data_IF_342731622999
#
_entry.id   IF_342731622999
#
_cell.length_a   1.000
_cell.length_b   1.000
_cell.length_c   1.000
_cell.angle_alpha   90.00
_cell.angle_beta   90.00
_cell.angle_gamma   90.00
#
_symmetry.space_group_name_H-M   'P 1'
#
loop_
_entity.id
_entity.type
_entity.pdbx_description
1 polymer ?
#
# COMPACT_ATOMS: atom_id res chain seq x y z
N UNK A 1 69.72 52.93 -20.24
CA UNK A 1 69.73 51.61 -19.24
C UNK A 1 68.53 50.70 -19.28
N UNK A 2 69.30 49.68 -19.77
CA UNK A 2 68.08 48.62 -19.23
C UNK A 2 68.66 47.67 -18.21
N UNK A 3 67.77 47.56 -17.04
CA UNK A 3 67.54 46.82 -15.48
C UNK A 3 66.31 46.25 -15.45
N UNK A 4 66.34 44.66 -15.21
CA UNK A 4 65.43 43.75 -15.41
C UNK A 4 63.82 43.54 -14.94
N UNK A 5 63.22 43.05 -15.49
CA UNK A 5 62.55 41.88 -15.17
C UNK A 5 62.41 41.00 -13.63
N UNK A 6 61.39 41.54 -13.04
CA UNK A 6 61.43 39.84 -11.74
C UNK A 6 59.74 39.95 -11.54
N UNK A 7 59.99 38.18 -12.05
CA UNK A 7 59.01 37.35 -12.09
C UNK A 7 58.13 37.53 -11.14
N UNK A 8 57.21 37.87 -10.44
CA UNK A 8 56.24 36.70 -9.30
C UNK A 8 55.46 35.84 -9.47
N UNK A 9 55.65 34.91 -8.81
CA UNK A 9 55.65 32.89 -8.95
C UNK A 9 53.81 33.43 -8.88
N UNK A 10 53.24 32.42 -9.41
CA UNK A 10 52.02 31.87 -9.57
C UNK A 10 51.81 30.96 -8.56
N UNK A 11 51.55 31.21 -7.46
CA UNK A 11 51.21 29.85 -6.60
C UNK A 11 49.68 29.42 -6.35
N UNK A 12 48.94 28.34 -7.27
CA UNK A 12 47.75 28.02 -7.64
C UNK A 12 47.21 27.31 -5.86
N UNK A 13 46.24 28.28 -5.37
CA UNK A 13 45.35 27.45 -4.36
C UNK A 13 44.50 26.40 -4.92
N UNK A 14 44.74 25.45 -5.31
CA UNK A 14 44.12 24.41 -5.31
C UNK A 14 42.87 24.54 -3.92
N UNK A 15 41.79 24.64 -4.27
CA UNK A 15 40.58 24.74 -3.22
C UNK A 15 40.12 23.79 -2.70
N UNK A 16 40.72 22.68 -2.01
CA UNK A 16 39.70 21.76 -1.57
C UNK A 16 38.14 21.62 -1.90
N UNK A 17 37.53 21.00 -2.12
CA UNK A 17 35.80 21.62 -1.84
C UNK A 17 35.54 20.59 -0.53
N UNK A 18 35.50 20.67 0.59
CA UNK A 18 35.28 20.20 1.53
C UNK A 18 33.36 19.63 0.83
N UNK A 19 33.06 18.83 0.78
CA UNK A 19 31.71 18.49 0.78
C UNK A 19 31.31 17.87 1.75
N UNK A 20 30.88 18.86 2.95
CA UNK A 20 30.21 18.21 3.87
C UNK A 20 28.87 17.88 3.91
N UNK A 21 28.32 16.53 3.30
CA UNK A 21 27.31 15.89 3.90
C UNK A 21 26.63 16.52 4.84
N UNK A 22 25.21 16.93 4.36
CA UNK A 22 24.31 17.66 5.38
C UNK A 22 23.68 16.31 4.95
N UNK A 23 23.70 15.33 6.00
CA UNK A 23 22.42 14.44 6.19
C UNK A 23 21.17 15.07 7.15
N UNK A 24 21.17 16.13 6.60
CA UNK A 24 19.77 17.01 6.89
C UNK A 24 18.54 16.07 6.98
N UNK A 25 18.36 15.33 8.02
CA UNK A 25 16.85 14.62 7.76
C UNK A 25 15.72 15.40 7.96
N UNK A 26 15.40 16.12 6.74
CA UNK A 26 13.93 16.20 6.72
C UNK A 26 12.87 15.66 7.28
N UNK A 27 12.45 15.74 8.49
CA UNK A 27 11.32 15.11 9.06
C UNK A 27 10.12 15.68 8.90
N UNK A 28 9.73 15.92 7.42
CA UNK A 28 8.03 16.18 7.05
C UNK A 28 7.07 15.86 8.06
N UNK A 29 6.60 16.69 9.02
CA UNK A 29 5.75 16.19 10.24
C UNK A 29 4.94 16.19 8.79
N UNK A 30 4.01 15.03 8.11
CA UNK A 30 3.30 14.78 7.79
C UNK A 30 2.02 15.35 8.18
N UNK A 31 1.52 16.17 7.84
CA UNK A 31 0.12 16.87 8.17
C UNK A 31 -0.78 15.30 8.62
N UNK A 32 -1.41 15.82 9.88
CA UNK A 32 -2.56 14.51 10.57
C UNK A 32 -3.85 14.36 9.90
N UNK A 33 -3.61 13.58 8.62
CA UNK A 33 -5.02 13.17 7.58
C UNK A 33 -5.58 12.24 8.53
N UNK A 34 -7.02 12.60 8.59
CA UNK A 34 -8.07 12.01 8.81
C UNK A 34 -8.31 11.64 7.31
N UNK A 35 -8.79 9.93 7.68
CA UNK A 35 -9.11 8.70 7.08
C UNK A 35 -8.34 8.79 5.77
N UNK A 36 -7.41 7.93 6.04
CA UNK A 36 -6.23 7.99 5.16
C UNK A 36 -5.89 6.56 4.60
N UNK A 37 -6.55 6.33 3.81
CA UNK A 37 -6.82 5.12 2.64
C UNK A 37 -5.34 4.72 1.93
N UNK A 38 -4.44 3.72 2.81
CA UNK A 38 -3.75 3.33 2.02
C UNK A 38 -3.60 1.79 1.64
N UNK A 39 -3.13 1.55 0.11
CA UNK A 39 -3.61 0.90 -0.02
C UNK A 39 -2.57 0.41 -1.58
N UNK A 40 -1.95 -1.00 -2.02
CA UNK A 40 -1.22 -1.64 -3.11
C UNK A 40 -1.82 -2.69 -3.70
N UNK A 41 -1.33 -2.93 -5.18
CA UNK A 41 -1.89 -3.90 -6.08
C UNK A 41 -0.60 -4.33 -6.89
N UNK A 42 -0.61 -5.44 -6.74
CA UNK A 42 0.81 -6.12 -7.33
C UNK A 42 0.16 -7.24 -8.39
N UNK A 43 1.36 -8.20 -9.41
CA UNK A 43 0.08 -8.61 -9.89
C UNK A 43 -0.58 -9.70 -9.68
N UNK A 44 -0.27 -10.15 -8.60
CA UNK A 44 -0.94 -11.14 -7.63
C UNK A 44 -1.89 -10.85 -6.77
N UNK A 45 -1.33 -9.49 -5.98
CA UNK A 45 -1.92 -9.50 -4.30
C UNK A 45 -2.74 -7.87 -4.33
N UNK A 46 -3.55 -7.57 -3.19
CA UNK A 46 -4.00 -6.33 -2.93
C UNK A 46 -4.05 -6.49 -1.72
N UNK A 47 -3.14 -5.18 -0.54
CA UNK A 47 -3.56 -5.02 0.58
C UNK A 47 -3.62 -3.63 0.81
N UNK A 48 -4.62 -3.67 1.97
CA UNK A 48 -5.20 -2.51 2.60
C UNK A 48 -4.35 -2.07 4.10
N UNK A 49 -4.28 -0.54 3.97
CA UNK A 49 -4.17 -0.31 5.58
C UNK A 49 -5.04 1.41 5.37
N UNK A 50 -6.16 0.81 5.62
CA UNK A 50 -7.16 2.01 6.14
C UNK A 50 -7.43 2.49 7.42
N UNK A 51 -6.93 3.79 7.98
CA UNK A 51 -6.75 4.07 9.34
C UNK A 51 -7.17 5.71 9.73
N UNK A 52 -7.55 5.71 10.96
CA UNK A 52 -8.47 7.24 10.79
C UNK A 52 -9.55 7.88 10.56
N UNK A 53 -10.62 6.77 10.50
CA UNK A 53 -11.53 6.69 10.26
C UNK A 53 -12.75 6.73 11.50
N UNK A 54 -13.76 7.50 11.41
CA UNK A 54 -14.70 7.33 12.47
C UNK A 54 -15.04 5.99 13.48
N UNK A 55 -14.56 6.11 14.37
CA UNK A 55 -15.08 4.63 15.49
C UNK A 55 -16.58 4.70 16.25
N UNK A 56 -17.61 6.35 15.96
CA UNK A 56 -18.46 6.45 15.88
C UNK A 56 -19.32 6.70 14.96
N UNK A 57 -19.44 5.85 13.60
CA UNK A 57 -19.93 5.49 12.52
C UNK A 57 -19.51 4.17 11.96
N UNK A 58 -20.45 3.44 11.31
CA UNK A 58 -19.88 2.17 10.48
C UNK A 58 -19.43 2.85 8.97
N UNK A 59 -18.39 2.48 9.04
CA UNK A 59 -17.63 2.63 7.86
C UNK A 59 -17.53 0.86 6.98
N UNK A 60 -17.60 1.29 5.42
CA UNK A 60 -17.11 0.03 4.72
C UNK A 60 -16.19 0.22 3.36
N UNK A 61 -15.65 -1.43 3.51
CA UNK A 61 -14.61 -1.06 2.19
C UNK A 61 -15.01 -2.40 1.12
N UNK A 62 -15.09 -2.04 0.35
CA UNK A 62 -15.40 -2.94 -1.13
C UNK A 62 -13.89 -3.14 -1.81
N UNK A 63 -13.75 -4.41 -2.25
CA UNK A 63 -11.83 -4.03 -3.15
C UNK A 63 -12.88 -5.56 -4.69
N UNK A 64 -12.98 -4.46 -5.89
CA UNK A 64 -13.24 -5.53 -7.02
C UNK A 64 -12.26 -5.71 -8.32
N UNK A 65 -12.23 -6.44 -9.25
CA UNK A 65 -11.81 -6.25 -10.37
C UNK A 65 -12.81 -5.15 -11.08
N UNK A 66 -12.65 -4.27 -12.14
CA UNK A 66 -13.59 -3.65 -12.48
C UNK A 66 -14.13 -4.37 -14.05
N UNK A 67 -15.54 -4.54 -13.88
CA UNK A 67 -16.14 -5.65 -14.75
C UNK A 67 -15.47 -7.47 -14.47
N UNK A 68 -15.42 -7.23 -12.94
CA UNK A 68 -15.07 -8.90 -12.32
C UNK A 68 -15.63 -9.41 -11.58
N UNK A 69 -15.20 -10.10 -10.60
CA UNK A 69 -15.80 -10.53 -9.35
C UNK A 69 -15.09 -9.49 -8.19
N UNK A 70 -15.94 -9.67 -6.79
CA UNK A 70 -15.01 -8.85 -5.70
C UNK A 70 -14.30 -9.37 -5.01
N UNK A 71 -12.98 -9.07 -4.89
CA UNK A 71 -12.26 -9.74 -4.18
C UNK A 71 -11.82 -9.51 -2.42
N UNK A 72 -13.13 -8.12 -2.22
CA UNK A 72 -13.32 -8.28 -0.96
C UNK A 72 -14.85 -7.67 -1.11
N UNK A 73 -15.85 -8.63 -0.63
CA UNK A 73 -17.35 -8.12 -0.36
C UNK A 73 -17.63 -7.03 0.68
N UNK A 74 -18.65 -6.08 0.44
CA UNK A 74 -18.34 -5.31 1.32
C UNK A 74 -18.01 -5.55 2.44
N UNK A 75 -17.21 -4.61 3.30
CA UNK A 75 -17.14 -5.36 4.60
C UNK A 75 -17.25 -4.10 5.87
N UNK A 76 -18.15 -3.95 6.73
CA UNK A 76 -17.75 -3.30 7.97
C UNK A 76 -16.88 -3.11 8.60
N UNK A 77 -16.49 -1.76 9.16
CA UNK A 77 -15.08 -1.46 10.17
C UNK A 77 -15.64 -0.35 10.84
N UNK A 78 -14.36 -0.72 12.02
CA UNK A 78 -14.66 1.09 12.57
C UNK A 78 -13.26 1.55 12.21
N UNK A 79 -12.82 2.11 13.51
CA UNK A 79 -11.76 3.35 13.19
C UNK A 79 -10.52 2.69 11.84
N UNK A 80 -10.10 1.26 11.94
CA UNK A 80 -9.24 1.23 11.20
C UNK A 80 -9.32 -0.30 10.27
N UNK A 81 -8.86 -0.31 9.44
CA UNK A 81 -9.29 -1.85 8.58
C UNK A 81 -7.75 -2.50 7.85
N UNK A 82 -7.59 -3.48 8.16
CA UNK A 82 -6.04 -3.99 7.64
C UNK A 82 -6.24 -5.08 6.91
N UNK A 83 -5.08 -5.54 5.57
CA UNK A 83 -5.45 -7.00 5.36
C UNK A 83 -4.59 -7.77 6.40
N UNK A 84 -5.22 -8.54 6.97
CA UNK A 84 -3.97 -9.66 7.94
C UNK A 84 -3.25 -10.39 6.77
N UNK A 85 -3.91 -10.66 5.76
CA UNK A 85 -3.43 -11.35 4.84
C UNK A 85 -4.21 -10.60 3.56
N UNK A 86 -2.76 -10.99 2.06
CA UNK A 86 -3.71 -10.65 0.87
C UNK A 86 -4.43 -10.95 0.52
N UNK A 87 -5.25 -10.09 0.02
CA UNK A 87 -6.54 -10.29 -0.64
C UNK A 87 -5.61 -10.90 -2.65
N UNK A 88 -6.03 -12.36 -2.85
CA UNK A 88 -5.64 -12.92 -4.23
C UNK A 88 -6.20 -12.37 -5.08
N UNK A 89 -5.69 -11.96 -6.08
CA UNK A 89 -5.97 -11.75 -7.64
C UNK A 89 -6.29 -12.94 -8.24
N UNK A 90 -7.05 -13.04 -9.20
CA UNK A 90 -7.09 -14.02 -9.91
C UNK A 90 -6.22 -14.20 -10.86
N UNK A 91 -5.69 -15.52 -11.50
CA UNK A 91 -4.79 -15.36 -12.53
C UNK A 91 -5.13 -14.67 -14.01
N UNK A 92 -4.11 -13.79 -14.43
CA UNK A 92 -4.34 -12.87 -15.75
C UNK A 92 -3.13 -12.83 -16.74
N UNK A 93 -3.21 -12.92 -17.68
CA UNK A 93 -2.81 -13.03 -18.84
C UNK A 93 -3.10 -11.49 -19.08
N UNK A 94 -3.42 -10.40 -18.76
CA UNK A 94 -3.67 -9.21 -19.19
C UNK A 94 -3.69 -7.87 -18.00
N UNK A 95 -3.22 -7.02 -18.27
CA UNK A 95 -3.61 -6.25 -16.73
C UNK A 95 -4.58 -6.22 -16.46
N UNK A 96 -5.08 -5.84 -15.43
CA UNK A 96 -6.19 -6.21 -14.41
C UNK A 96 -6.64 -4.57 -13.91
N UNK A 97 -8.22 -4.05 -14.02
CA UNK A 97 -7.92 -2.73 -13.18
C UNK A 97 -8.74 -3.47 -11.78
N UNK A 98 -8.10 -2.75 -10.60
CA UNK A 98 -8.76 -3.32 -9.23
C UNK A 98 -9.44 -1.94 -9.28
N UNK A 99 -10.35 -1.96 -8.63
CA UNK A 99 -11.43 -1.09 -7.93
C UNK A 99 -10.98 -0.72 -5.75
N UNK A 100 -10.67 -0.60 -5.46
CA UNK A 100 -10.86 0.14 -3.76
C UNK A 100 -12.20 1.46 -3.76
N UNK A 101 -13.08 0.86 -2.63
CA UNK A 101 -14.30 1.69 -2.68
C UNK A 101 -13.99 1.73 -1.03
N UNK A 102 -14.12 3.22 -0.39
CA UNK A 102 -14.13 2.84 0.73
C UNK A 102 -15.35 4.03 1.44
N UNK A 103 -16.09 3.81 2.06
CA UNK A 103 -17.67 4.56 2.39
C UNK A 103 -17.04 5.07 3.93
N UNK A 104 -16.89 5.92 3.96
CA UNK A 104 -16.98 6.68 5.09
C UNK A 104 -18.05 7.05 5.91
N UNK A 105 -18.36 6.97 7.56
CA UNK A 105 -19.83 6.22 7.97
C UNK A 105 -19.93 7.83 9.09
N UNK A 106 -19.04 8.79 8.73
CA UNK A 106 -19.50 10.29 9.34
C UNK A 106 -19.92 11.14 8.09
N UNK A 107 -19.18 11.01 6.89
CA UNK A 107 -19.63 11.84 6.20
C UNK A 107 -18.73 11.51 4.74
N UNK A 108 -19.81 12.13 3.83
CA UNK A 108 -19.11 11.24 2.56
C UNK A 108 -18.27 11.95 1.91
N UNK A 109 -18.33 12.71 2.29
CA UNK A 109 -16.84 13.93 1.63
C UNK A 109 -15.09 13.06 2.34
N UNK A 110 -15.62 12.26 3.06
CA UNK A 110 -14.15 11.18 3.46
C UNK A 110 -14.16 10.35 3.12
N UNK A 111 -15.08 9.61 2.46
CA UNK A 111 -15.06 8.33 1.30
C UNK A 111 -13.78 8.20 0.06
N UNK A 112 -13.36 7.17 0.00
CA UNK A 112 -12.53 7.19 -0.84
C UNK A 112 -13.02 6.50 -2.20
N UNK A 113 -12.53 6.95 -3.30
CA UNK A 113 -12.30 5.44 -4.59
C UNK A 113 -11.32 6.35 -5.18
N UNK A 114 -10.62 4.63 -5.78
CA UNK A 114 -9.66 4.87 -6.47
C UNK A 114 -9.51 3.55 -7.15
N UNK A 115 -8.36 3.42 -8.58
CA UNK A 115 -8.60 2.30 -9.18
C UNK A 115 -7.02 2.39 -9.48
N UNK A 116 -5.88 1.14 -9.34
CA UNK A 116 -5.37 0.72 -9.90
C UNK A 116 -4.63 -0.36 -10.80
N UNK A 117 -4.07 -0.35 -11.79
CA UNK A 117 -3.65 -1.74 -12.30
C UNK A 117 -2.84 -2.53 -11.86
N UNK A 118 -2.94 -3.59 -11.87
CA UNK A 118 -2.43 -5.20 -11.67
C UNK A 118 -1.41 -5.17 -13.03
N UNK A 119 -0.07 -5.35 -12.99
CA UNK A 119 0.38 -5.47 -14.69
C UNK A 119 0.04 -7.03 -14.34
N UNK A 120 0.36 -8.05 -15.62
CA UNK A 120 0.39 -8.96 -15.60
C UNK A 120 1.77 -9.76 -15.02
N UNK A 121 1.49 -11.18 -14.22
CA UNK A 121 2.74 -11.64 -13.45
C UNK A 121 3.64 -11.99 -14.58
N UNK A 122 4.86 -11.89 -14.51
CA UNK A 122 5.91 -13.12 -15.20
C UNK A 122 5.96 -14.23 -14.49
N UNK A 123 5.37 -15.24 -15.25
CA UNK A 123 5.82 -16.78 -14.87
C UNK A 123 7.32 -17.09 -14.74
N UNK A 124 8.15 -17.33 -13.78
CA UNK A 124 9.15 -17.63 -14.12
C UNK A 124 9.27 -19.26 -15.24
N UNK A 125 8.31 -18.71 -16.47
CA UNK A 125 9.00 -19.82 -17.83
C UNK A 125 9.87 -19.23 -18.31
N UNK A 126 11.29 -19.95 -18.57
CA UNK A 126 12.21 -19.32 -19.08
C UNK A 126 12.14 -19.12 -20.50
N UNK A 127 12.13 -17.32 -21.11
CA UNK A 127 11.82 -17.08 -22.01
C UNK A 127 12.56 -18.05 -22.86
N UNK A 128 12.24 -18.41 -24.10
CA UNK A 128 13.05 -19.26 -25.23
C UNK A 128 13.73 -18.25 -25.94
N UNK A 129 14.84 -18.78 -25.04
CA UNK A 129 16.24 -18.12 -25.85
C UNK A 129 16.31 -17.96 -27.74
N UNK A 130 16.44 -16.74 -27.71
CA UNK A 130 16.26 -16.44 -29.34
C UNK A 130 17.16 -17.68 -29.90
N UNK A 131 16.64 -18.71 -30.44
CA UNK A 131 17.59 -20.11 -31.46
C UNK A 131 18.62 -18.45 -32.90
N UNK A 132 19.09 -18.01 -32.57
CA UNK A 132 19.44 -17.48 -33.42
C UNK A 132 19.67 -18.29 -34.97
N UNK A 133 18.94 -18.14 -35.37
CA UNK A 133 18.37 -18.60 -37.07
C UNK A 133 19.74 -18.50 -37.81
N UNK A 134 20.48 -19.70 -37.89
CA UNK A 134 21.58 -19.76 -39.24
C UNK A 134 20.59 -20.14 -40.04
N UNK A 135 20.69 -19.35 -41.74
CA UNK A 135 20.08 -19.21 -42.74
C UNK A 135 21.03 -20.80 -43.34
N UNK A 136 20.22 -21.81 -43.93
CA UNK A 136 20.88 -22.93 -44.73
C UNK A 136 19.83 -23.11 -45.79
N UNK A 137 20.21 -23.47 -46.94
CA UNK A 137 19.65 -23.23 -48.36
C UNK A 137 18.15 -24.12 -48.10
N UNK A 138 17.58 -23.68 -49.26
CA UNK A 138 16.54 -24.08 -50.06
C UNK A 138 16.66 -25.92 -50.95
N UNK A 139 15.63 -25.71 -51.90
CA UNK A 139 14.38 -27.19 -51.53
C UNK A 139 15.03 -28.34 -51.97
N UNK A 140 13.85 -29.42 -51.30
CA UNK A 140 13.67 -30.28 -51.92
C UNK A 140 11.78 -30.80 -52.16
N UNK A 141 11.39 -30.93 -52.91
CA UNK A 141 10.90 -31.81 -53.76
C UNK A 141 9.73 -32.55 -53.00
N UNK A 142 7.99 -32.33 -53.11
CA UNK A 142 7.02 -32.57 -52.91
C UNK A 142 6.65 -34.09 -52.80
N UNK A 143 5.25 -34.72 -52.86
CA UNK A 143 4.20 -34.99 -51.52
C UNK A 143 3.94 -36.72 -51.92
N UNK A 144 2.42 -36.85 -52.15
CA UNK A 144 1.84 -37.02 -50.54
C UNK A 144 0.98 -38.06 -50.04
N UNK A 145 0.67 -38.47 -48.87
CA UNK A 145 0.09 -39.82 -48.10
C UNK A 145 -0.30 -39.50 -46.85
N UNK A 146 -1.28 -39.99 -46.32
CA UNK A 146 -2.79 -40.11 -45.82
C UNK A 146 -3.73 -40.87 -44.86
N UNK A 147 -4.68 -39.81 -44.80
CA UNK A 147 -5.47 -40.92 -43.98
C UNK A 147 -5.17 -40.85 -42.11
N UNK A 148 -5.96 -40.61 -41.55
CA UNK A 148 -7.52 -40.68 -41.38
C UNK A 148 -8.22 -40.26 -39.82
N UNK A 149 -9.38 -39.16 -40.02
CA UNK A 149 -9.55 -38.62 -38.66
C UNK A 149 -10.17 -39.80 -37.48
N UNK A 150 -10.25 -40.00 -36.19
CA UNK A 150 -11.18 -40.46 -35.39
C UNK A 150 -11.08 -40.38 -33.99
N UNK A 151 -12.29 -40.04 -33.39
CA UNK A 151 -12.19 -39.41 -32.40
C UNK A 151 -11.98 -40.73 -31.21
N UNK A 152 -12.41 -39.78 -29.78
CA UNK A 152 -13.22 -40.79 -28.63
C UNK A 152 -13.55 -39.73 -27.76
N UNK A 153 -14.41 -39.34 -27.35
CA UNK A 153 -15.41 -39.05 -26.46
C UNK A 153 -15.22 -40.15 -25.15
N UNK A 154 -14.93 -39.91 -24.20
CA UNK A 154 -16.47 -40.22 -23.12
C UNK A 154 -16.42 -38.67 -22.01
N UNK A 155 -17.93 -38.31 -21.37
CA UNK A 155 -17.96 -37.86 -20.69
C UNK A 155 -18.71 -38.98 -19.79
N UNK A 156 -17.86 -38.55 -18.15
CA UNK A 156 -18.54 -39.14 -16.75
C UNK A 156 -19.21 -38.21 -16.12
N UNK A 157 -20.74 -38.20 -16.11
CA UNK A 157 -21.43 -37.21 -15.10
C UNK A 157 -21.70 -37.41 -13.77
N UNK A 158 -21.69 -36.42 -13.14
CA UNK A 158 -22.83 -36.59 -11.85
C UNK A 158 -22.89 -35.28 -11.51
N UNK A 159 -23.88 -34.25 -11.33
CA UNK A 159 -25.02 -34.03 -10.80
C UNK A 159 -25.32 -34.16 -9.24
N UNK A 160 -26.10 -33.38 -8.96
CA UNK A 160 -26.79 -32.76 -7.80
C UNK A 160 -26.26 -32.24 -7.24
N UNK A 161 -26.71 -31.00 -6.40
CA UNK A 161 -28.05 -30.04 -6.21
C UNK A 161 -28.01 -30.01 -5.00
N UNK A 162 -28.46 -28.59 -4.53
CA UNK A 162 -29.56 -28.50 -3.06
C UNK A 162 -28.75 -27.47 -2.24
N UNK A 163 -29.20 -25.87 -2.04
CA UNK A 163 -29.56 -25.00 -1.01
C UNK A 163 -30.90 -25.76 -1.12
N UNK A 164 -31.93 -24.95 0.20
CA UNK A 164 -31.94 -24.12 0.73
C UNK A 164 -31.92 -23.54 1.98
N UNK A 165 -31.35 -22.59 2.39
CA UNK A 165 -32.21 -21.68 3.73
C UNK A 165 -33.66 -21.39 3.98
N UNK A 166 -34.04 -21.13 5.15
CA UNK A 166 -33.80 -20.26 6.66
C UNK A 166 -34.51 -20.38 7.24
N UNK A 167 -33.99 -19.96 8.86
CA UNK A 167 -34.99 -19.19 9.65
C UNK A 167 -34.92 -19.69 11.22
N UNK A 168 -34.50 -19.09 12.24
CA UNK A 168 -34.98 -18.62 13.12
C UNK A 168 -35.97 -18.72 14.07
N UNK A 169 -36.32 -18.18 15.66
CA UNK A 169 -35.10 -18.12 16.53
C UNK A 169 -36.10 -18.45 17.90
N UNK A 170 -34.79 -18.87 19.00
CA UNK A 170 -35.81 -18.66 20.39
C UNK A 170 -34.43 -18.46 21.46
N UNK A 171 -34.52 -17.53 22.24
CA UNK A 171 -34.22 -16.81 23.62
C UNK A 171 -33.28 -18.00 24.09
N UNK A 172 -32.34 -17.53 25.04
CA UNK A 172 -32.16 -16.99 26.48
C UNK A 172 -31.39 -16.02 27.14
N UNK A 173 -31.77 -15.21 27.66
CA UNK A 173 -31.17 -14.32 28.28
C UNK A 173 -29.89 -14.66 29.37
N UNK A 174 -28.67 -13.94 29.15
CA UNK A 174 -28.39 -13.17 30.47
C UNK A 174 -28.70 -11.92 31.29
N UNK A 175 -29.50 -11.86 32.09
CA UNK A 175 -29.03 -10.69 33.46
C UNK A 175 -27.84 -10.99 33.74
N UNK A 176 -26.74 -9.92 32.90
CA UNK A 176 -25.67 -9.29 34.23
C UNK A 176 -25.57 -8.15 33.58
N UNK A 177 -25.98 -6.97 34.50
CA UNK A 177 -25.25 -6.05 35.41
C UNK A 177 -23.82 -6.16 35.68
N UNK A 178 -22.82 -6.48 35.05
CA UNK A 178 -21.42 -6.04 35.15
C UNK A 178 -21.20 -4.81 34.73
N UNK A 179 -21.52 -3.87 35.85
CA UNK A 179 -20.85 -2.85 35.71
C UNK A 179 -19.00 -2.53 36.68
N UNK A 180 -18.37 -3.50 35.60
CA UNK A 180 -17.01 -3.28 36.10
C UNK A 180 -16.65 -2.48 36.08
N UNK A 181 -16.64 -1.34 36.89
CA UNK A 181 -15.57 -0.35 36.94
C UNK A 181 -14.54 -0.85 37.58
N UNK A 182 -13.35 -0.72 36.24
CA UNK A 182 -11.93 -0.98 36.80
C UNK A 182 -11.36 0.14 37.01
N UNK A 183 -11.45 0.45 38.38
CA UNK A 183 -10.22 1.55 38.72
C UNK A 183 -9.20 1.26 38.90
N UNK A 184 -8.62 1.49 37.63
CA UNK A 184 -7.03 1.24 37.86
C UNK A 184 -6.01 2.06 36.26
N UNK A 185 -6.27 3.57 36.40
CA UNK A 185 -4.98 3.81 35.63
C UNK A 185 -4.93 5.54 35.93
N UNK A 186 -4.60 6.08 37.53
CA UNK A 186 -4.01 6.93 37.43
C UNK A 186 -2.70 7.52 37.44
N UNK A 187 -2.28 6.73 35.91
CA UNK A 187 -0.93 7.10 35.78
C UNK A 187 -0.60 7.98 34.43
N UNK A 188 -1.18 8.03 33.58
CA UNK A 188 -1.26 9.22 32.70
C UNK A 188 -1.86 9.78 32.08
N UNK A 189 -1.94 10.49 33.43
CA UNK A 189 -2.53 11.47 33.92
C UNK A 189 -0.54 12.53 33.90
N UNK A 190 0.07 12.52 34.47
CA UNK A 190 1.67 12.86 34.61
C UNK A 190 2.41 13.84 33.68
N UNK A 191 2.68 12.62 32.62
CA UNK A 191 3.96 12.78 32.12
C UNK A 191 3.41 14.15 30.88
N UNK A 192 2.43 14.07 30.62
CA UNK A 192 1.85 15.73 29.67
C UNK A 192 2.35 17.17 30.67
N UNK A 193 2.10 17.01 31.92
CA UNK A 193 2.42 17.93 32.10
C UNK A 193 3.93 18.52 32.30
N UNK A 194 4.69 17.60 32.56
CA UNK A 194 5.92 17.72 32.71
C UNK A 194 6.79 18.43 31.20
N UNK A 195 6.01 17.77 30.35
CA UNK A 195 6.60 18.10 28.82
C UNK A 195 6.17 19.65 28.75
N UNK A 196 5.44 20.16 29.14
CA UNK A 196 5.00 21.36 29.04
C UNK A 196 5.21 22.31 29.95
N UNK A 197 5.85 22.19 31.07
CA UNK A 197 6.77 22.82 32.27
C UNK A 197 8.10 22.88 31.52
N UNK A 198 8.65 21.80 30.74
CA UNK A 198 10.23 22.53 29.91
C UNK A 198 10.36 22.67 28.55
N UNK A 199 9.10 22.47 28.06
CA UNK A 199 8.94 23.21 26.35
C UNK A 199 8.55 25.18 26.74
N UNK A 200 7.88 25.41 27.87
CA UNK A 200 7.21 26.64 28.34
C UNK A 200 8.62 27.40 29.37
N UNK A 201 9.76 26.70 30.08
CA UNK A 201 10.71 27.17 30.57
C UNK A 201 11.84 27.70 29.66
N UNK A 202 11.89 26.55 28.85
CA UNK A 202 13.07 27.05 27.49
C UNK A 202 12.81 28.24 26.73
N UNK A 203 11.08 28.61 26.46
CA UNK A 203 10.70 29.88 25.58
C UNK A 203 10.60 31.13 26.78
N UNK A 204 10.63 30.83 27.99
CA UNK A 204 10.86 32.08 28.69
C UNK A 204 11.83 32.38 28.94
N UNK A 205 12.83 31.69 29.36
CA UNK A 205 14.12 31.95 29.37
C UNK A 205 14.87 32.70 28.36
N UNK A 206 14.56 31.97 26.93
CA UNK A 206 15.15 32.95 25.63
C UNK A 206 14.44 34.30 25.81
N UNK A 207 12.99 34.40 26.23
CA UNK A 207 12.66 35.84 25.88
C UNK A 207 13.15 36.98 27.08
N UNK A 208 13.10 35.88 28.14
CA UNK A 208 14.60 36.83 28.88
C UNK A 208 15.83 37.61 29.05
N UNK A 209 16.12 36.50 28.33
CA UNK A 209 17.56 37.13 27.55
C UNK A 209 18.05 38.05 27.01
N UNK A 210 16.64 38.10 26.05
CA UNK A 210 16.53 38.93 24.86
C UNK A 210 16.23 40.38 25.63
N UNK A 211 15.63 40.65 26.63
CA UNK A 211 15.29 41.71 27.49
C UNK A 211 16.32 42.16 28.10
N UNK A 212 17.29 41.37 28.73
CA UNK A 212 18.65 42.11 29.38
C UNK A 212 19.59 42.38 28.65
N UNK A 213 19.68 42.62 26.89
CA UNK A 213 20.31 43.29 26.17
C UNK A 213 20.11 44.78 25.48
N UNK A 214 19.15 45.11 25.66
CA UNK A 214 18.47 46.45 25.58
C UNK A 214 18.42 47.66 26.98
#
# INVERSE_FOLDING_TARGET
MTIPRRSWRGAGAFAAAAVVGLAGGVLSASPAAAHTPTWAVTCSEVTLNLTAYSGNATNEVTVSVVGGDDLLATTKFGREYSTKTPLQLPEHDKELTVRLVVKAGDDDKYSFNDTKTAPVCEDDTPSPTPTEATPSEAPSTEPPASETPEPSATPSETATEAAPAPAEPSSSAPDLAETGSSSATPVIGGAAVAVLLAGGGILWSVRKRRTAQH
#
